data_IF_988903582123
#
_entry.id   IF_988903582123
#
_cell.length_a   1.000
_cell.length_b   1.000
_cell.length_c   1.000
_cell.angle_alpha   90.00
_cell.angle_beta   90.00
_cell.angle_gamma   90.00
#
_symmetry.space_group_name_H-M   'P 1'
#
loop_
_entity.id
_entity.type
_entity.pdbx_description
1 polymer ?
#
# COMPACT_ATOMS: atom_id res chain seq x y z
N UNK A 1 50.65 -19.42 2.53
CA UNK A 1 50.17 -19.10 1.59
C UNK A 1 49.09 -19.87 0.81
N UNK A 2 47.65 -19.32 0.99
CA UNK A 2 46.55 -19.88 0.01
C UNK A 2 45.74 -21.47 0.46
N UNK A 3 44.82 -21.75 0.56
CA UNK A 3 43.36 -20.61 0.11
C UNK A 3 42.08 -21.35 0.10
N UNK A 4 41.10 -20.60 0.75
CA UNK A 4 39.85 -21.10 0.71
C UNK A 4 38.88 -21.92 -0.95
N UNK A 5 38.57 -22.71 -1.07
CA UNK A 5 37.70 -23.22 -1.68
C UNK A 5 37.50 -24.94 -1.31
N UNK A 6 36.42 -25.44 -0.49
CA UNK A 6 35.33 -26.20 -1.51
C UNK A 6 33.81 -26.16 -0.68
N UNK A 7 33.19 -25.39 0.19
CA UNK A 7 31.87 -25.52 0.64
C UNK A 7 30.82 -25.06 -1.18
N UNK A 8 31.11 -25.63 -1.78
CA UNK A 8 30.04 -25.99 -3.37
C UNK A 8 29.41 -26.94 -3.68
N UNK A 9 29.12 -28.33 -2.62
CA UNK A 9 28.85 -29.04 -3.04
C UNK A 9 27.00 -29.75 -2.47
N UNK A 10 26.20 -28.84 -1.80
CA UNK A 10 25.42 -29.53 -0.75
C UNK A 10 24.05 -28.36 -1.19
N UNK A 11 24.70 -27.29 -1.78
CA UNK A 11 23.50 -26.40 -2.68
C UNK A 11 22.70 -26.41 -3.73
N UNK A 12 22.75 -27.91 -4.63
CA UNK A 12 22.12 -27.58 -5.48
C UNK A 12 21.08 -28.47 -5.57
N UNK A 13 21.06 -30.08 -4.76
CA UNK A 13 19.35 -30.86 -4.55
C UNK A 13 18.29 -30.71 -4.35
N UNK A 14 18.68 -29.58 -2.74
CA UNK A 14 17.74 -28.74 -1.76
C UNK A 14 16.87 -28.04 -2.64
N UNK A 15 17.59 -27.29 -3.36
CA UNK A 15 17.05 -26.06 -4.36
C UNK A 15 15.45 -26.30 -5.60
N UNK A 16 15.87 -27.56 -6.15
CA UNK A 16 15.16 -28.41 -7.02
C UNK A 16 13.60 -28.83 -6.08
N UNK A 17 14.07 -29.42 -4.90
CA UNK A 17 12.82 -29.77 -4.17
C UNK A 17 12.16 -28.45 -3.85
N UNK A 18 12.28 -27.46 -3.65
CA UNK A 18 11.17 -26.30 -3.08
C UNK A 18 10.97 -26.08 -4.67
N UNK A 19 11.87 -26.02 -5.77
CA UNK A 19 10.81 -25.59 -6.95
C UNK A 19 10.20 -26.29 -7.83
N UNK A 20 9.79 -27.63 -7.16
CA UNK A 20 8.99 -28.35 -7.79
C UNK A 20 7.65 -28.13 -6.80
N UNK A 21 8.03 -27.92 -5.72
CA UNK A 21 6.89 -27.83 -4.79
C UNK A 21 5.94 -26.58 -4.55
N UNK A 22 6.82 -25.59 -5.02
CA UNK A 22 6.41 -24.02 -4.97
C UNK A 22 5.21 -23.98 -6.41
N UNK A 23 5.75 -24.25 -7.83
CA UNK A 23 5.45 -24.19 -9.17
C UNK A 23 3.90 -24.45 -9.09
N UNK A 24 3.37 -25.80 -8.85
CA UNK A 24 2.01 -26.21 -8.70
C UNK A 24 0.83 -25.01 -7.68
N UNK A 25 1.56 -24.52 -6.65
CA UNK A 25 0.78 -24.15 -5.78
C UNK A 25 0.91 -22.21 -6.17
N UNK A 26 1.41 -21.97 -7.46
CA UNK A 26 1.77 -20.34 -7.62
C UNK A 26 0.25 -21.04 -8.80
N UNK A 27 0.40 -22.27 -9.22
CA UNK A 27 -0.46 -22.10 -10.44
C UNK A 27 -2.01 -22.11 -10.07
N UNK A 28 -2.50 -23.02 -9.37
CA UNK A 28 -3.37 -22.76 -8.50
C UNK A 28 -3.86 -21.23 -8.22
N UNK A 29 -2.81 -20.89 -7.74
CA UNK A 29 -3.41 -19.25 -6.97
C UNK A 29 -3.24 -18.06 -8.33
N UNK A 30 -3.53 -18.23 -9.04
CA UNK A 30 -3.39 -17.79 -10.79
C UNK A 30 -4.38 -17.87 -11.45
N UNK A 31 -5.41 -19.14 -11.12
CA UNK A 31 -6.20 -19.99 -11.93
C UNK A 31 -7.71 -19.39 -11.27
N UNK A 32 -7.47 -18.58 -9.75
CA UNK A 32 -8.56 -18.50 -9.25
C UNK A 32 -9.53 -17.06 -9.56
N UNK A 33 -8.54 -16.06 -10.27
CA UNK A 33 -9.44 -15.12 -11.10
C UNK A 33 -9.92 -15.20 -11.90
N UNK A 34 -10.09 -16.42 -13.27
CA UNK A 34 -9.90 -16.71 -13.97
C UNK A 34 -11.59 -17.19 -13.88
N UNK A 35 -12.32 -17.83 -13.05
CA UNK A 35 -13.45 -18.70 -12.76
C UNK A 35 -14.50 -17.28 -11.93
N UNK A 36 -13.99 -16.36 -12.06
CA UNK A 36 -15.01 -15.12 -11.36
C UNK A 36 -16.00 -14.41 -12.29
N UNK A 37 -15.24 -14.30 -13.51
CA UNK A 37 -15.35 -13.16 -14.58
C UNK A 37 -16.71 -12.78 -14.91
N UNK A 38 -17.52 -14.09 -15.16
CA UNK A 38 -18.98 -14.84 -15.32
C UNK A 38 -19.79 -13.42 -15.01
N UNK A 39 -20.28 -13.65 -13.45
CA UNK A 39 -20.97 -12.38 -12.68
C UNK A 39 -20.62 -11.36 -12.95
N UNK A 40 -19.38 -10.50 -13.29
CA UNK A 40 -19.05 -9.58 -13.15
C UNK A 40 -19.13 -8.03 -14.54
N UNK A 41 -19.63 -8.90 -15.65
CA UNK A 41 -19.78 -8.14 -16.98
C UNK A 41 -21.08 -7.69 -16.80
N UNK A 42 -22.65 -8.78 -15.80
CA UNK A 42 -23.65 -8.83 -15.82
C UNK A 42 -24.10 -7.56 -14.96
N UNK A 43 -23.13 -7.59 -13.55
CA UNK A 43 -23.09 -6.22 -12.75
C UNK A 43 -22.84 -5.63 -12.84
N UNK A 44 -22.06 -4.95 -14.18
CA UNK A 44 -21.97 -4.05 -14.81
C UNK A 44 -23.15 -3.03 -15.33
N UNK A 45 -23.47 -4.14 -15.91
CA UNK A 45 -24.60 -3.44 -16.91
C UNK A 45 -25.50 -3.16 -16.13
N UNK A 46 -26.01 -3.62 -14.80
CA UNK A 46 -27.05 -3.72 -13.74
C UNK A 46 -26.58 -2.50 -13.00
N UNK A 47 -25.51 -2.18 -12.85
CA UNK A 47 -24.97 -1.19 -12.35
C UNK A 47 -25.00 0.48 -13.20
N UNK A 48 -25.40 0.11 -14.60
CA UNK A 48 -25.39 1.07 -15.59
C UNK A 48 -26.84 1.45 -15.13
N UNK A 49 -27.55 0.91 -15.40
CA UNK A 49 -29.05 1.03 -15.09
C UNK A 49 -29.32 1.46 -13.62
N UNK A 50 -28.96 1.35 -12.58
CA UNK A 50 -28.69 1.88 -11.96
C UNK A 50 -28.50 3.44 -11.17
N UNK A 51 -27.05 3.39 -11.95
CA UNK A 51 -26.80 4.82 -12.25
C UNK A 51 -27.00 5.84 -12.93
N UNK A 52 -27.97 5.52 -14.12
CA UNK A 52 -28.92 6.47 -14.76
C UNK A 52 -30.25 6.80 -14.21
N UNK A 53 -30.63 5.37 -13.38
CA UNK A 53 -31.74 6.10 -12.65
C UNK A 53 -31.65 6.47 -11.24
N UNK A 54 -30.47 6.92 -11.01
CA UNK A 54 -29.87 7.93 -9.69
C UNK A 54 -29.75 9.11 -9.82
N UNK A 55 -29.62 9.17 -11.12
CA UNK A 55 -29.08 10.57 -12.01
C UNK A 55 -27.66 10.58 -12.01
N UNK A 56 -26.84 10.19 -11.62
CA UNK A 56 -25.57 10.17 -11.22
C UNK A 56 -24.33 9.04 -12.50
N UNK A 57 -23.65 10.23 -13.33
CA UNK A 57 -22.71 9.38 -14.14
C UNK A 57 -21.58 9.04 -13.63
N UNK A 58 -21.03 7.44 -13.79
CA UNK A 58 -20.07 7.29 -12.84
C UNK A 58 -18.53 7.78 -13.37
N UNK A 59 -18.21 8.96 -13.85
CA UNK A 59 -17.59 9.21 -14.18
C UNK A 59 -17.38 10.39 -13.27
N UNK A 60 -18.35 11.35 -12.38
CA UNK A 60 -18.63 12.07 -11.57
C UNK A 60 -18.32 11.95 -10.55
N UNK A 61 -18.35 10.86 -9.69
CA UNK A 61 -18.34 10.19 -8.48
C UNK A 61 -16.44 10.08 -8.13
N UNK A 62 -16.38 9.17 -9.44
CA UNK A 62 -14.85 9.21 -9.59
C UNK A 62 -13.61 10.55 -8.96
N UNK A 63 -13.92 11.66 -10.11
CA UNK A 63 -13.69 12.72 -10.22
C UNK A 63 -13.91 13.86 -8.87
N UNK A 64 -15.18 13.75 -8.30
CA UNK A 64 -15.68 14.66 -7.02
C UNK A 64 -14.55 14.01 -5.91
N UNK A 65 -14.62 12.22 -5.75
CA UNK A 65 -13.72 11.86 -4.66
C UNK A 65 -12.19 12.02 -4.65
N UNK A 66 -11.66 12.05 -6.38
CA UNK A 66 -10.62 12.56 -6.44
C UNK A 66 -9.91 13.71 -5.99
N UNK A 67 -11.02 14.74 -5.84
CA UNK A 67 -10.54 16.22 -5.53
C UNK A 67 -10.61 15.87 -4.32
N UNK A 68 -11.39 15.51 -3.31
CA UNK A 68 -12.03 15.65 -2.15
C UNK A 68 -10.57 14.85 -1.35
N UNK A 69 -10.04 13.69 -1.76
CA UNK A 69 -9.37 12.85 -1.85
C UNK A 69 -7.87 14.14 -1.40
N UNK A 70 -7.39 14.58 -2.70
CA UNK A 70 -6.38 15.22 -2.94
C UNK A 70 -5.83 16.35 -1.73
N UNK A 71 -7.37 17.34 -1.81
CA UNK A 71 -7.34 18.32 -0.91
C UNK A 71 -7.48 17.94 0.87
N UNK A 72 -7.90 16.28 0.89
CA UNK A 72 -7.40 15.88 2.11
C UNK A 72 -5.66 15.75 2.22
N UNK A 73 -5.56 14.87 1.23
CA UNK A 73 -4.16 14.52 1.41
C UNK A 73 -2.69 15.63 1.45
N UNK A 74 -3.42 16.81 0.81
CA UNK A 74 -2.60 17.90 1.10
C UNK A 74 -2.87 18.85 2.47
N UNK A 75 -3.60 18.59 3.22
CA UNK A 75 -3.91 18.81 4.41
C UNK A 75 -3.27 18.07 5.24
N UNK A 76 -3.25 16.85 5.11
CA UNK A 76 -2.80 15.70 5.94
C UNK A 76 -1.04 16.20 5.73
N UNK A 77 -0.62 15.92 4.94
CA UNK A 77 1.25 16.38 4.43
C UNK A 77 1.46 17.39 5.10
N UNK A 78 0.65 18.58 5.03
CA UNK A 78 0.91 19.95 5.94
C UNK A 78 1.13 19.71 7.70
N UNK A 79 -0.03 18.99 7.91
CA UNK A 79 0.38 19.16 9.28
C UNK A 79 1.33 18.11 9.83
N UNK A 80 1.53 17.15 8.75
CA UNK A 80 2.94 15.96 9.40
C UNK A 80 4.29 16.74 8.78
N UNK A 81 4.24 17.69 8.22
CA UNK A 81 5.49 18.72 8.08
C UNK A 81 5.46 19.59 9.08
N UNK A 82 4.72 20.23 9.84
CA UNK A 82 4.24 21.07 11.05
C UNK A 82 4.82 19.72 11.97
N UNK A 83 4.17 18.74 12.53
CA UNK A 83 4.63 17.81 13.60
C UNK A 83 5.61 17.23 13.70
N UNK A 84 6.49 17.33 12.04
CA UNK A 84 8.11 16.73 11.81
C UNK A 84 8.76 18.04 12.01
N UNK A 85 8.49 18.76 12.15
CA UNK A 85 9.39 20.61 12.69
C UNK A 85 9.33 20.60 14.07
N UNK A 86 8.28 20.25 14.50
CA UNK A 86 8.31 20.75 15.91
C UNK A 86 8.73 19.23 16.69
N UNK A 87 8.86 18.05 16.46
CA UNK A 87 9.27 17.01 16.92
C UNK A 87 10.90 17.00 16.95
N UNK A 88 11.56 17.62 15.82
CA UNK A 88 12.60 17.51 15.07
C UNK A 88 13.40 18.46 16.11
N UNK A 89 12.21 19.75 16.28
CA UNK A 89 12.98 21.27 17.47
C UNK A 89 13.08 20.85 18.73
N UNK A 90 12.03 19.46 18.89
CA UNK A 90 12.41 19.32 20.58
C UNK A 90 12.57 18.12 20.73
N UNK A 91 13.60 17.35 19.61
CA UNK A 91 14.95 16.22 19.53
C UNK A 91 16.19 17.37 19.76
N UNK A 92 16.42 18.12 18.80
CA UNK A 92 17.30 18.96 18.91
C UNK A 92 17.76 19.60 20.32
N UNK A 93 16.88 19.99 20.73
CA UNK A 93 16.57 20.85 22.08
C UNK A 93 16.90 20.25 23.21
N UNK A 94 16.63 18.63 22.94
CA UNK A 94 16.72 17.91 24.16
C UNK A 94 18.27 18.15 24.70
N UNK A 95 19.07 18.71 25.38
CA UNK A 95 20.20 18.76 25.92
C UNK A 95 20.88 17.63 26.64
N UNK A 96 20.67 16.32 26.10
CA UNK A 96 21.21 15.46 26.61
C UNK A 96 20.12 14.47 27.50
N UNK A 97 18.82 15.08 28.09
CA UNK A 97 17.68 15.01 29.23
C UNK A 97 16.97 13.79 28.18
N UNK A 98 16.46 12.50 28.69
CA UNK A 98 16.14 11.37 28.19
C UNK A 98 14.24 11.81 27.82
N UNK A 99 13.82 12.66 28.37
CA UNK A 99 12.32 13.01 28.57
C UNK A 99 11.72 13.35 27.47
N UNK A 100 12.32 14.66 26.90
CA UNK A 100 12.69 15.01 25.68
C UNK A 100 12.66 14.31 24.37
N UNK A 101 13.58 13.61 24.36
CA UNK A 101 13.96 12.59 23.59
C UNK A 101 13.33 11.52 22.72
N UNK A 102 12.68 11.20 24.07
CA UNK A 102 11.12 10.47 24.04
C UNK A 102 10.30 10.23 23.55
N UNK A 103 9.74 11.37 24.31
CA UNK A 103 8.72 12.44 23.52
C UNK A 103 8.80 12.84 22.18
N UNK A 104 9.87 13.56 21.76
CA UNK A 104 10.24 13.62 20.03
C UNK A 104 10.11 12.55 19.54
N UNK A 105 10.73 11.49 19.79
CA UNK A 105 10.69 9.74 18.94
C UNK A 105 9.12 9.71 18.88
N UNK A 106 8.44 9.52 20.10
CA UNK A 106 7.28 9.28 20.08
C UNK A 106 6.47 10.12 19.09
N UNK A 107 6.52 11.37 19.33
CA UNK A 107 6.09 12.12 17.86
C UNK A 107 6.53 11.41 16.81
N UNK A 108 7.46 11.61 16.19
CA UNK A 108 7.78 11.38 14.77
C UNK A 108 7.44 9.30 14.59
N UNK A 109 7.54 8.61 15.22
CA UNK A 109 6.84 7.10 15.24
C UNK A 109 5.70 7.46 14.47
N UNK A 110 4.85 8.09 15.70
CA UNK A 110 3.07 8.00 15.81
C UNK A 110 2.97 8.87 13.88
N UNK A 111 3.25 10.14 13.73
CA UNK A 111 4.25 10.49 12.59
C UNK A 111 3.98 9.57 11.44
N UNK A 112 4.94 9.26 11.53
CA UNK A 112 5.10 8.25 10.25
C UNK A 112 3.70 6.90 10.32
N UNK A 113 3.96 6.60 11.38
CA UNK A 113 2.42 5.35 11.31
C UNK A 113 1.04 6.12 10.09
N UNK A 114 0.86 7.15 10.28
CA UNK A 114 -0.16 7.92 9.95
C UNK A 114 -0.10 8.63 8.16
N UNK A 115 1.58 8.56 8.27
CA UNK A 115 1.62 9.19 7.21
C UNK A 115 1.34 7.54 6.01
N UNK A 116 2.04 6.22 6.84
CA UNK A 116 1.83 5.42 5.81
C UNK A 116 0.62 4.39 5.69
N UNK A 117 -0.06 5.03 6.74
CA UNK A 117 -1.80 4.52 6.43
C UNK A 117 -2.28 4.77 5.32
N UNK A 118 -2.33 6.64 5.15
CA UNK A 118 -2.88 7.56 3.91
C UNK A 118 -2.07 7.43 2.97
N UNK A 119 -1.03 6.69 2.70
CA UNK A 119 -0.35 6.16 1.42
C UNK A 119 -0.94 4.58 1.16
N UNK A 120 -0.94 3.80 2.25
CA UNK A 120 -1.45 2.96 1.92
C UNK A 120 -3.19 2.98 1.72
N UNK A 121 -3.55 4.02 1.94
CA UNK A 121 -5.55 4.29 1.47
C UNK A 121 -5.15 4.73 0.14
N UNK A 122 -4.23 5.50 -0.11
CA UNK A 122 -4.63 6.32 -2.00
C UNK A 122 -4.01 4.70 -2.53
N UNK A 123 -3.16 4.36 -2.28
CA UNK A 123 -2.09 2.65 -3.16
C UNK A 123 -3.57 1.77 -3.39
N UNK A 124 -4.42 1.54 -2.63
CA UNK A 124 -5.37 0.84 -2.58
C UNK A 124 -6.68 1.48 -3.59
N UNK A 125 -6.47 2.31 -3.39
CA UNK A 125 -7.59 3.11 -3.93
C UNK A 125 -7.30 3.73 -5.79
N UNK A 126 -6.11 3.69 -5.59
CA UNK A 126 -5.92 3.67 -7.37
C UNK A 126 -5.70 1.95 -7.80
N UNK A 127 -5.37 1.08 -6.93
CA UNK A 127 -5.22 -0.07 -7.53
C UNK A 127 -6.17 -0.47 -7.88
N UNK A 128 -7.47 -0.47 -6.80
CA UNK A 128 -9.08 -0.42 -7.21
C UNK A 128 -9.57 0.38 -8.45
N UNK A 129 -9.27 1.21 -8.79
CA UNK A 129 -10.13 2.20 -9.66
C UNK A 129 -9.15 2.02 -10.93
N UNK A 130 -8.09 2.11 -11.13
CA UNK A 130 -6.89 1.16 -11.98
C UNK A 130 -7.58 0.50 -12.51
N UNK A 131 -7.93 -0.55 -11.77
CA UNK A 131 -7.67 -2.30 -11.92
C UNK A 131 -9.00 -2.66 -12.29
N UNK A 132 -9.77 -2.05 -11.69
CA UNK A 132 -11.36 -2.10 -12.50
C UNK A 132 -11.49 -1.72 -13.80
N UNK A 133 -11.18 -0.28 -14.17
CA UNK A 133 -10.92 0.27 -15.75
C UNK A 133 -10.33 -0.44 -16.54
N UNK A 134 -9.55 -1.74 -16.76
CA UNK A 134 -9.39 -2.55 -17.72
C UNK A 134 -9.86 -3.81 -18.00
#
# INVERSE_FOLDING_TARGET
>A
MKGKRSSRHVSNGMKYIHTIVTAPLLSIFSALPAYAQGSLKDAGKNLGIVSTKAGTSESDIGSVVGIVINAALTLVGLIFLALMVYAGYLWMTARGESEPVDKAKKIIAGSLIGLVIVLSAYAITVFVTTGFTR
#
